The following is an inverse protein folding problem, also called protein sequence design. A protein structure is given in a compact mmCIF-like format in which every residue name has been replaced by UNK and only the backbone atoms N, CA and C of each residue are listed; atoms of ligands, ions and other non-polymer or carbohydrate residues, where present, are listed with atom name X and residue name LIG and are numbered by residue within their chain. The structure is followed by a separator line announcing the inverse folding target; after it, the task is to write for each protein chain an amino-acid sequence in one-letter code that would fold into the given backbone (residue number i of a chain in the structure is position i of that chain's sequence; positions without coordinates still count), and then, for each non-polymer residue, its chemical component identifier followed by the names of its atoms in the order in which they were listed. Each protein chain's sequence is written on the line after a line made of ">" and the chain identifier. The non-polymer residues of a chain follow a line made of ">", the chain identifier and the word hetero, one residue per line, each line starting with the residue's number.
data_IF_615910652040
#
_entry.id   IF_615910652040
#
_cell.length_a   1.000
_cell.length_b   1.000
_cell.length_c   1.000
_cell.angle_alpha   90.00
_cell.angle_beta   90.00
_cell.angle_gamma   90.00
#
_symmetry.space_group_name_H-M   'P 1'
#
loop_
_entity.id
_entity.type
_entity.pdbx_description
1 polymer ?
#
# COMPACT_ATOMS: atom_id res chain seq x y z
N UNK A 1 4.05 20.85 16.94
CA UNK A 1 4.37 19.58 16.11
C UNK A 1 5.13 18.50 16.39
N UNK A 2 5.26 17.22 16.76
CA UNK A 2 5.58 16.14 17.15
C UNK A 2 7.22 16.26 16.93
N UNK A 3 8.23 16.31 18.09
CA UNK A 3 9.20 15.98 18.74
C UNK A 3 10.74 14.79 18.11
N UNK A 4 9.94 13.83 17.98
CA UNK A 4 10.27 12.25 17.70
C UNK A 4 9.15 12.11 16.68
N UNK A 5 9.95 10.99 16.45
CA UNK A 5 9.16 9.48 15.50
C UNK A 5 7.77 9.02 15.85
N UNK A 6 8.41 8.44 16.91
CA UNK A 6 7.24 7.32 17.86
C UNK A 6 6.01 8.24 17.74
N UNK A 7 5.89 9.48 18.48
CA UNK A 7 4.28 10.41 18.30
C UNK A 7 4.57 11.13 16.99
N UNK A 8 5.16 10.97 15.84
CA UNK A 8 4.95 11.74 14.61
C UNK A 8 4.26 10.87 14.07
N UNK A 9 4.29 9.32 14.42
CA UNK A 9 3.77 8.21 13.36
C UNK A 9 2.81 7.15 14.29
N UNK A 10 2.18 7.87 15.43
CA UNK A 10 0.91 7.30 16.36
C UNK A 10 -0.04 7.33 15.81
N UNK A 11 -0.68 6.02 15.34
CA UNK A 11 -1.92 6.04 14.21
C UNK A 11 -3.02 6.43 15.70
N UNK A 12 -3.18 7.37 15.83
CA UNK A 12 -4.49 7.46 16.93
C UNK A 12 -5.30 8.05 16.65
N UNK A 13 -5.54 8.75 15.11
CA UNK A 13 -6.69 8.42 14.24
C UNK A 13 -7.05 8.19 12.99
N UNK A 14 -8.38 7.42 13.03
CA UNK A 14 -8.96 6.83 12.05
C UNK A 14 -8.65 7.48 10.53
N UNK A 15 -8.34 7.05 9.41
CA UNK A 15 -8.57 7.75 8.23
C UNK A 15 -9.77 7.41 7.66
N UNK A 16 -10.52 7.90 6.92
CA UNK A 16 -11.88 8.32 6.18
C UNK A 16 -11.75 6.72 5.06
N UNK A 17 -10.52 6.45 4.80
CA UNK A 17 -10.03 5.08 4.12
C UNK A 17 -10.51 4.08 4.98
N UNK A 18 -9.92 3.90 6.01
CA UNK A 18 -10.20 2.73 6.71
C UNK A 18 -11.15 2.74 7.09
N UNK A 19 -12.60 3.84 7.31
CA UNK A 19 -13.73 4.02 7.94
C UNK A 19 -14.34 3.16 6.74
N UNK A 20 -13.90 3.69 5.32
CA UNK A 20 -14.61 3.43 4.36
C UNK A 20 -14.42 1.76 4.08
N UNK A 21 -13.56 1.55 4.25
CA UNK A 21 -13.12 -0.05 4.19
C UNK A 21 -13.66 -0.76 4.76
N UNK A 22 -14.20 -0.58 6.47
CA UNK A 22 -14.56 -1.71 7.36
C UNK A 22 -16.13 -1.16 6.74
N UNK A 23 -16.66 0.04 6.71
CA UNK A 23 -17.75 0.43 6.19
C UNK A 23 -18.41 -0.99 5.45
N UNK A 24 -17.40 -1.02 3.81
CA UNK A 24 -17.76 -1.45 3.15
C UNK A 24 -17.71 -3.44 3.59
N UNK A 25 -16.49 -3.65 3.98
CA UNK A 25 -16.46 -5.48 5.18
C UNK A 25 -18.17 -5.62 5.63
N UNK A 26 -17.85 -4.64 6.72
CA UNK A 26 -19.61 -5.03 7.32
C UNK A 26 -20.63 -5.49 6.36
N UNK A 27 -20.82 -4.55 5.46
CA UNK A 27 -22.55 -4.68 4.49
C UNK A 27 -21.75 -6.02 3.21
N UNK A 28 -20.70 -6.09 3.03
CA UNK A 28 -20.35 -7.21 1.93
C UNK A 28 -19.95 -8.47 2.54
N UNK A 29 -19.26 -8.23 3.77
CA UNK A 29 -18.40 -9.81 3.85
C UNK A 29 -18.34 -10.32 5.34
N UNK A 30 -19.21 -9.90 6.26
CA UNK A 30 -19.67 -9.86 7.74
C UNK A 30 -20.09 -11.66 7.67
N UNK A 31 -21.04 -12.20 6.49
CA UNK A 31 -21.17 -13.70 7.35
C UNK A 31 -20.17 -14.42 6.83
N UNK A 32 -18.98 -13.86 6.63
CA UNK A 32 -18.01 -15.05 5.81
C UNK A 32 -16.64 -14.67 6.76
N UNK A 33 -17.01 -14.06 8.16
CA UNK A 33 -15.78 -13.63 8.96
C UNK A 33 -14.99 -14.85 9.05
N UNK A 34 -15.96 -16.08 9.32
CA UNK A 34 -15.27 -17.37 9.78
C UNK A 34 -13.71 -17.99 8.62
N UNK A 35 -14.13 -17.42 7.08
CA UNK A 35 -13.08 -17.97 6.76
C UNK A 35 -12.22 -16.87 6.43
N UNK A 36 -12.33 -15.52 6.61
CA UNK A 36 -11.23 -14.45 7.52
C UNK A 36 -10.43 -14.18 7.74
N UNK A 37 -9.23 -14.26 7.42
CA UNK A 37 -8.19 -14.24 8.72
C UNK A 37 -7.92 -12.85 9.53
N UNK A 38 -7.57 -12.72 11.31
CA UNK A 38 -7.36 -11.64 11.62
C UNK A 38 -6.05 -11.55 11.50
N UNK A 39 -6.00 -11.04 9.91
CA UNK A 39 -4.58 -10.19 9.77
C UNK A 39 -4.18 -8.85 10.07
N UNK A 40 -2.80 -8.42 10.57
CA UNK A 40 -1.92 -6.92 10.42
C UNK A 40 -1.85 -6.84 9.63
N UNK A 41 -2.55 -5.77 9.07
CA UNK A 41 -2.03 -5.22 7.80
C UNK A 41 -0.97 -4.13 8.21
N UNK A 42 0.29 -4.25 7.44
CA UNK A 42 1.58 -3.55 8.03
C UNK A 42 1.58 -2.40 7.04
N UNK A 43 1.50 -0.73 7.51
CA UNK A 43 1.76 0.36 6.52
C UNK A 43 3.10 0.27 6.98
N UNK A 44 4.23 -0.10 6.08
CA UNK A 44 5.53 0.34 6.69
C UNK A 44 6.17 1.82 6.43
N UNK A 45 5.96 2.22 7.82
CA UNK A 45 6.23 3.85 7.49
C UNK A 45 7.75 4.02 8.28
N UNK A 46 8.79 2.82 8.23
CA UNK A 46 9.70 3.18 8.74
C UNK A 46 10.38 4.24 7.81
N UNK A 47 11.69 5.07 7.91
CA UNK A 47 11.65 5.97 7.38
C UNK A 47 13.30 5.56 6.75
N UNK A 48 13.13 6.11 5.44
CA UNK A 48 14.86 5.68 5.08
C UNK A 48 15.56 6.94 5.83
N UNK A 49 16.65 6.36 6.67
CA UNK A 49 17.66 7.28 7.32
C UNK A 49 18.70 7.64 6.15
N UNK A 50 18.98 7.21 5.23
CA UNK A 50 20.14 6.96 4.46
C UNK A 50 19.61 8.55 3.55
N UNK A 51 20.19 9.81 3.78
CA UNK A 51 19.98 10.91 3.35
C UNK A 51 20.76 11.00 1.91
N UNK A 52 21.32 10.45 1.23
CA UNK A 52 21.53 10.34 0.20
C UNK A 52 20.85 9.42 -0.58
N UNK A 53 19.95 8.97 -0.40
CA UNK A 53 19.02 8.73 -1.16
C UNK A 53 17.86 9.50 -1.42
N UNK A 54 17.94 10.32 -3.19
CA UNK A 54 17.39 11.23 -3.40
C UNK A 54 16.99 11.14 -4.42
N UNK A 55 16.31 10.22 -5.01
CA UNK A 55 15.47 10.41 -6.54
C UNK A 55 14.51 11.14 -6.68
N UNK A 56 14.05 11.75 -6.21
CA UNK A 56 13.46 12.99 -6.86
C UNK A 56 14.11 14.43 -5.91
N UNK A 57 15.08 14.71 -5.87
CA UNK A 57 15.69 15.67 -5.34
C UNK A 57 15.08 16.66 -3.94
N UNK A 58 14.64 16.06 -3.36
CA UNK A 58 13.55 16.57 -2.22
C UNK A 58 14.34 17.09 -1.08
N UNK A 59 16.27 16.87 -0.87
CA UNK A 59 16.29 16.27 0.11
C UNK A 59 16.25 16.25 1.34
N UNK A 60 16.37 14.50 1.47
CA UNK A 60 15.53 14.28 2.80
C UNK A 60 16.68 14.64 3.63
N UNK A 61 16.12 14.12 4.79
CA UNK A 61 16.96 14.23 6.50
C UNK A 61 17.52 13.32 7.52
N UNK A 62 16.22 12.08 6.72
CA UNK A 62 16.01 10.98 7.61
C UNK A 62 15.64 10.58 8.95
N UNK A 63 15.12 11.90 9.32
CA UNK A 63 14.38 11.73 10.43
C UNK A 63 12.70 11.31 10.83
N UNK A 64 11.90 11.77 9.91
CA UNK A 64 10.73 11.52 9.71
C UNK A 64 9.92 12.12 10.66
N UNK A 65 10.08 13.25 11.10
CA UNK A 65 9.50 13.91 12.13
C UNK A 65 10.28 15.58 11.86
N UNK A 66 8.71 16.21 12.04
CA UNK A 66 9.16 17.66 12.54
C UNK A 66 8.64 18.28 10.79
N UNK A 67 8.48 19.86 10.03
CA UNK A 67 8.54 19.86 8.65
C UNK A 67 9.48 19.16 7.80
N UNK A 68 10.22 18.76 8.36
CA UNK A 68 11.37 17.93 6.74
C UNK A 68 11.23 17.02 6.48
N UNK A 69 11.34 16.86 4.85
CA UNK A 69 11.47 15.57 3.96
C UNK A 69 11.67 14.52 4.32
N UNK A 70 11.21 13.58 3.84
CA UNK A 70 10.91 12.20 4.16
C UNK A 70 10.91 11.63 3.31
N UNK A 71 11.54 10.14 3.12
CA UNK A 71 11.04 8.66 2.17
C UNK A 71 10.92 8.06 3.07
N UNK A 72 9.81 7.04 2.59
CA UNK A 72 9.78 5.90 3.44
C UNK A 72 10.00 4.36 2.97
N UNK A 73 10.68 3.61 3.80
CA UNK A 73 11.21 2.03 3.07
C UNK A 73 10.29 0.98 1.70
N UNK A 74 9.15 1.60 1.86
CA UNK A 74 8.59 0.77 0.56
C UNK A 74 8.95 1.81 -0.77
N UNK A 75 9.15 2.92 -0.66
CA UNK A 75 9.73 3.68 -1.52
C UNK A 75 11.20 3.08 -2.26
N UNK A 76 11.91 3.01 -0.99
CA UNK A 76 13.71 2.40 -1.29
C UNK A 76 13.48 1.14 -1.39
N UNK A 77 12.63 0.56 -1.46
CA UNK A 77 12.52 -0.86 -2.06
C UNK A 77 12.41 -0.94 -3.49
N UNK A 78 11.54 -0.11 -3.75
CA UNK A 78 11.04 -0.27 -5.33
C UNK A 78 11.60 1.40 -6.44
N UNK A 79 12.22 1.97 -5.60
CA UNK A 79 12.90 2.97 -6.17
C UNK A 79 14.03 3.33 -6.22
N UNK A 80 14.95 3.63 -7.22
CA UNK A 80 16.69 3.78 -7.16
C UNK A 80 16.85 4.81 -7.05
N UNK A 81 17.79 5.22 -6.37
CA UNK A 81 18.74 6.91 -6.20
C UNK A 81 18.35 7.57 -7.67
N UNK A 82 18.89 6.95 -8.72
CA UNK A 82 18.48 7.14 -10.11
C UNK A 82 17.15 7.49 -10.72
N UNK A 83 16.10 7.59 -9.65
CA UNK A 83 14.15 7.62 -10.02
C UNK A 83 14.06 6.07 -11.12
N UNK A 84 15.12 4.91 -11.04
CA UNK A 84 14.20 4.25 -12.23
C UNK A 84 13.51 2.80 -10.90
N UNK A 85 12.79 1.85 -11.53
CA UNK A 85 12.60 1.09 -11.17
C UNK A 85 13.64 0.13 -10.81
N UNK A 86 13.51 -0.84 -9.59
CA UNK A 86 14.25 -1.55 -8.97
C UNK A 86 14.74 -0.74 -7.75
N UNK A 87 15.27 -1.25 -6.64
CA UNK A 87 15.72 -0.44 -5.35
C UNK A 87 16.44 -1.35 -4.37
N UNK A 88 16.36 -1.35 -3.25
CA UNK A 88 16.36 -2.73 -2.24
C UNK A 88 15.79 -3.78 -2.06
N UNK A 89 14.84 -3.67 -3.04
CA UNK A 89 13.95 -4.96 -3.46
C UNK A 89 12.59 -5.53 -2.77
N UNK A 90 11.72 -5.63 -3.24
CA UNK A 90 10.56 -5.67 -2.74
C UNK A 90 10.54 -6.48 -0.92
N UNK A 91 9.61 -6.31 -0.36
CA UNK A 91 9.39 -7.40 0.88
C UNK A 91 8.10 -7.31 1.55
N UNK A 92 8.05 -8.22 2.15
CA UNK A 92 6.47 -8.62 2.30
C UNK A 92 6.79 -8.97 4.00
N UNK A 93 7.81 -8.58 4.91
CA UNK A 93 7.90 -8.51 5.65
C UNK A 93 7.25 -7.04 6.44
N UNK A 94 6.51 -6.69 7.23
CA UNK A 94 6.22 -6.38 8.25
C UNK A 94 6.86 -5.42 9.52
N UNK A 95 7.58 -4.59 8.64
CA UNK A 95 8.55 -3.66 9.50
C UNK A 95 8.36 -2.66 10.19
N UNK A 96 8.18 -2.76 11.95
CA UNK A 96 7.80 -1.45 12.33
C UNK A 96 6.28 -1.68 13.35
N UNK A 97 6.22 -1.39 14.30
CA UNK A 97 4.89 -1.65 15.67
C UNK A 97 3.61 -0.43 15.58
N UNK A 98 4.80 0.54 15.25
CA UNK A 98 3.58 1.38 15.50
C UNK A 98 2.40 1.69 13.66
N UNK A 99 2.61 1.09 12.49
CA UNK A 99 1.97 1.16 11.57
C UNK A 99 1.02 -0.28 11.48
N UNK A 100 0.41 -0.78 12.59
CA UNK A 100 -0.14 -1.90 12.57
C UNK A 100 -1.62 -1.49 12.48
N UNK A 101 -2.75 -1.73 11.45
CA UNK A 101 -4.18 -2.19 11.95
C UNK A 101 -4.50 -3.64 11.64
N UNK A 102 -5.02 -3.32 12.26
CA UNK A 102 -6.08 -5.03 12.83
C UNK A 102 -7.16 -4.99 12.79
N UNK A 103 -7.58 -4.33 11.50
CA UNK A 103 -9.42 -4.51 10.66
C UNK A 103 -8.74 -5.79 9.76
N UNK A 104 -10.41 -7.05 9.69
CA UNK A 104 -9.90 -8.25 8.85
C UNK A 104 -9.76 -7.26 7.19
N UNK A 105 -10.00 -5.95 6.86
CA UNK A 105 -9.89 -5.39 5.35
C UNK A 105 -9.10 -4.38 5.73
N UNK A 106 -8.53 -4.29 4.49
CA UNK A 106 -6.90 -3.50 4.02
C UNK A 106 -7.30 -3.39 2.84
N UNK A 107 -5.57 -2.37 2.51
CA UNK A 107 -5.02 -2.30 1.11
C UNK A 107 -4.22 -3.00 0.29
N UNK A 108 -3.98 -4.01 -0.55
CA UNK A 108 -2.64 -4.23 -1.15
C UNK A 108 -1.83 -3.31 -0.41
N UNK A 109 -0.52 -3.49 -0.48
CA UNK A 109 1.21 -2.73 -0.18
C UNK A 109 1.64 -2.58 -2.04
N UNK A 110 2.33 -1.89 -2.00
CA UNK A 110 3.11 -1.56 -2.95
C UNK A 110 4.10 -2.67 -3.27
N UNK A 111 5.24 -3.15 -2.54
CA UNK A 111 5.75 -4.84 -2.49
C UNK A 111 4.62 -5.92 -3.00
N UNK A 112 3.64 -5.91 -2.93
CA UNK A 112 2.56 -6.85 -2.92
C UNK A 112 2.45 -6.85 -4.45
N UNK A 113 2.06 -5.51 -4.77
CA UNK A 113 1.89 -5.03 -5.95
C UNK A 113 3.31 -5.01 -7.18
N UNK A 114 4.13 -5.07 -6.06
CA UNK A 114 5.66 -4.95 -7.29
C UNK A 114 6.07 -6.85 -7.51
N UNK A 115 5.55 -7.87 -6.21
CA UNK A 115 5.60 -9.06 -6.70
C UNK A 115 4.24 -9.72 -7.77
N UNK A 116 3.33 -8.90 -7.89
CA UNK A 116 2.43 -8.95 -8.58
C UNK A 116 2.73 -8.34 -10.41
N UNK A 117 4.18 -7.64 -10.63
CA UNK A 117 4.48 -7.45 -11.57
C UNK A 117 4.58 -5.84 -12.26
N UNK A 118 3.49 -5.20 -11.27
CA UNK A 118 3.99 -3.49 -11.06
C UNK A 118 5.11 -3.29 -10.72
N UNK A 119 5.77 -2.28 -11.59
CA UNK A 119 7.00 -1.55 -11.04
C UNK A 119 6.74 -0.10 -11.39
N UNK A 120 7.30 0.94 -10.49
CA UNK A 120 7.65 2.57 -10.71
C UNK A 120 8.11 3.14 -12.16
N UNK A 121 7.21 3.47 -12.66
CA UNK A 121 7.46 4.21 -14.32
C UNK A 121 7.40 3.07 -15.48
N UNK A 122 6.91 2.12 -14.94
CA UNK A 122 6.99 0.77 -16.13
C UNK A 122 5.39 0.68 -15.91
N UNK A 123 4.79 0.14 -17.68
CA UNK A 123 3.50 0.16 -17.77
C UNK A 123 3.20 -0.67 -18.51
N UNK A 124 2.11 -0.78 -19.11
CA UNK A 124 1.40 -1.19 -20.20
C UNK A 124 1.75 -3.06 -19.84
N UNK A 125 2.12 -3.30 -18.98
CA UNK A 125 2.18 -4.82 -18.30
C UNK A 125 0.72 -5.21 -18.11
N UNK A 126 0.53 -6.76 -18.24
CA UNK A 126 -0.82 -7.58 -17.91
C UNK A 126 -0.74 -8.38 -16.91
N UNK A 127 -1.44 -7.83 -15.53
CA UNK A 127 -1.44 -8.50 -14.44
C UNK A 127 -3.25 -8.75 -13.99
N UNK A 128 -3.38 -9.68 -12.88
CA UNK A 128 -4.72 -9.72 -13.05
C UNK A 128 -5.61 -8.83 -11.68
N UNK A 129 -4.59 -7.77 -11.55
CA UNK A 129 -5.23 -6.48 -10.68
C UNK A 129 -5.66 -5.62 -11.55
N UNK A 130 -5.36 -5.90 -12.88
CA UNK A 130 -5.77 -4.60 -14.10
C UNK A 130 -7.13 -5.08 -14.19
N UNK A 131 -7.64 -6.26 -14.17
CA UNK A 131 -8.63 -7.03 -13.90
C UNK A 131 -9.87 -6.49 -13.80
N UNK A 132 -10.92 -5.51 -14.91
CA UNK A 132 -12.01 -4.60 -13.77
C UNK A 132 -11.63 -3.69 -12.98
N UNK A 133 -10.49 -3.67 -13.47
CA UNK A 133 -9.77 -2.10 -12.72
C UNK A 133 -9.17 -1.55 -14.05
N UNK A 134 -9.96 -0.93 -14.93
CA UNK A 134 -9.25 0.05 -16.01
C UNK A 134 -9.80 1.78 -16.15
N UNK A 135 -10.44 2.13 -15.08
CA UNK A 135 -10.66 3.72 -15.37
C UNK A 135 -10.20 4.62 -14.43
N UNK A 136 -9.93 4.27 -13.24
CA UNK A 136 -9.51 4.99 -12.07
C UNK A 136 -7.97 4.58 -11.39
N UNK A 137 -7.71 5.71 -11.22
CA UNK A 137 -6.39 5.91 -10.06
C UNK A 137 -7.21 4.95 -8.36
N UNK A 138 -5.84 4.29 -8.13
CA UNK A 138 -6.76 3.73 -6.59
C UNK A 138 -5.34 3.12 -5.73
N UNK A 139 -5.83 3.57 -4.58
CA UNK A 139 -4.81 3.70 -3.58
C UNK A 139 -4.28 2.15 -2.89
N UNK A 140 -2.73 1.87 -3.19
CA UNK A 140 -2.45 1.08 -2.43
C UNK A 140 -2.12 1.14 -0.66
N UNK A 141 -2.05 0.60 0.39
CA UNK A 141 -1.31 1.37 1.66
C UNK A 141 -0.34 1.94 2.10
N UNK A 142 0.78 1.93 0.96
CA UNK A 142 2.48 1.84 0.91
C UNK A 142 2.49 3.78 0.89
N UNK A 143 3.93 3.85 1.84
CA UNK A 143 3.72 5.02 1.47
C UNK A 143 4.95 5.83 1.05
N UNK A 144 5.07 6.96 0.10
CA UNK A 144 6.52 7.55 -0.72
C UNK A 144 7.03 8.41 -0.05
N UNK A 145 6.61 9.19 0.15
CA UNK A 145 7.44 10.51 1.08
C UNK A 145 6.34 11.34 1.69
N UNK A 146 6.54 12.34 2.31
CA UNK A 146 6.57 13.44 2.86
C UNK A 146 7.25 15.13 2.43
N UNK A 147 7.04 15.56 2.07
CA UNK A 147 7.59 17.10 1.86
C UNK A 147 6.62 18.29 2.05
N UNK A 148 7.37 18.53 3.36
CA UNK A 148 6.95 19.94 4.27
C UNK A 148 5.27 20.19 4.44
N UNK A 149 4.38 19.59 3.57
CA UNK A 149 2.76 19.88 3.64
C UNK A 149 2.26 18.97 2.67
N UNK A 150 2.77 18.21 1.92
CA UNK A 150 2.28 17.02 1.14
C UNK A 150 3.04 15.75 1.36
N UNK A 151 1.86 14.81 1.59
CA UNK A 151 1.97 13.38 1.52
C UNK A 151 1.23 12.64 0.77
N UNK A 152 2.55 11.83 0.27
CA UNK A 152 2.21 10.98 -1.06
C UNK A 152 2.57 9.43 -1.04
N UNK A 153 1.32 8.71 -1.69
CA UNK A 153 1.05 7.06 -1.38
C UNK A 153 1.40 6.41 -2.71
N UNK A 154 1.67 5.48 -2.73
CA UNK A 154 1.62 4.18 -3.92
C UNK A 154 0.07 4.23 -4.28
N UNK A 155 0.09 4.63 -5.67
CA UNK A 155 -0.77 4.58 -6.59
C UNK A 155 -0.95 3.60 -7.54
N UNK A 156 -2.20 2.73 -8.49
CA UNK A 156 -1.80 2.28 -9.01
C UNK A 156 -3.14 3.05 -10.23
N UNK A 157 -2.37 2.72 -11.46
CA UNK A 157 -3.45 3.29 -12.74
C UNK A 157 -3.93 2.00 -13.35
N UNK A 158 -4.92 1.59 -13.36
CA UNK A 158 -6.32 0.77 -13.76
C UNK A 158 -5.38 0.04 -15.16
N UNK A 159 -5.38 1.52 -16.14
CA UNK A 159 -5.17 0.64 -17.51
C UNK A 159 -3.62 0.58 -17.98
N UNK A 160 -2.71 1.50 -16.57
CA UNK A 160 -1.55 1.55 -17.30
C UNK A 160 -0.35 0.49 -17.02
N UNK A 161 -0.96 -0.23 -15.60
CA UNK A 161 -0.75 -1.57 -15.28
C UNK A 161 0.86 -0.94 -14.71
N UNK A 162 1.08 0.43 -13.93
CA UNK A 162 1.91 0.44 -13.36
C UNK A 162 2.17 1.50 -11.85
N UNK A 163 3.12 1.57 -10.88
CA UNK A 163 3.24 2.44 -9.52
C UNK A 163 3.33 3.65 -9.98
N UNK A 164 2.47 4.46 -9.81
CA UNK A 164 2.73 5.73 -9.39
C UNK A 164 2.52 6.31 -8.00
N UNK A 165 3.55 8.09 -8.35
CA UNK A 165 3.25 8.40 -7.02
C UNK A 165 1.91 9.80 -6.99
N UNK A 166 0.72 9.77 -6.50
CA UNK A 166 -0.10 10.80 -5.89
C UNK A 166 -0.68 11.03 -4.48
N UNK A 167 -0.66 12.11 -4.61
CA UNK A 167 -0.89 13.57 -3.44
C UNK A 167 -2.24 12.93 -2.64
N UNK A 168 -2.20 12.43 -1.10
CA UNK A 168 -3.14 12.36 -0.65
C UNK A 168 -4.59 13.01 0.05
N UNK A 169 -4.29 14.23 -0.72
CA UNK A 169 -5.22 15.52 -0.90
C UNK A 169 -6.17 14.99 -2.23
N UNK A 170 -5.83 14.03 -3.24
CA UNK A 170 -6.63 13.25 -3.94
C UNK A 170 -7.90 12.70 -3.94
N UNK A 171 -8.87 12.71 -4.61
CA UNK A 171 -9.84 11.29 -4.28
C UNK A 171 -9.24 10.42 -5.47
N UNK A 172 -9.06 9.08 -4.89
CA UNK A 172 -8.88 7.87 -5.68
C UNK A 172 -9.50 6.79 -5.26
N UNK A 173 -9.72 5.62 -6.28
CA UNK A 173 -10.82 4.09 -5.73
C UNK A 173 -9.86 3.96 -3.95
N UNK A 174 -10.71 2.66 -3.79
CA UNK A 174 -9.74 1.64 -3.25
C UNK A 174 -10.40 0.54 -3.48
N UNK A 175 -9.36 -0.46 -3.42
CA UNK A 175 -9.51 -2.12 -3.72
C UNK A 175 -9.48 -2.42 -2.51
N UNK A 176 -10.50 -3.07 -1.96
CA UNK A 176 -10.54 -4.03 -0.33
C UNK A 176 -9.53 -5.35 -0.94
N UNK A 177 -8.32 -5.17 0.46
CA UNK A 177 -7.46 -6.72 0.36
C UNK A 177 -8.14 -7.21 1.22
N UNK A 178 -8.16 -8.14 1.28
CA UNK A 178 -8.60 -9.14 2.67
C UNK A 178 -7.94 -10.39 2.96
N UNK A 179 -7.34 -11.03 4.11
CA UNK A 179 -7.22 -12.15 3.46
C UNK A 179 -7.97 -13.87 4.45
N UNK A 180 -7.07 -14.76 3.81
CA UNK A 180 -8.52 -15.89 4.42
C UNK A 180 -7.56 -16.91 5.35
N UNK A 181 -8.29 -17.88 5.95
CA UNK A 181 -7.51 -18.20 7.29
C UNK A 181 -6.62 -19.68 6.49
N UNK A 182 -5.72 -19.95 6.91
CA UNK A 182 -4.05 -20.55 6.45
C UNK A 182 -5.08 -21.94 5.55
N UNK A 183 -6.14 -22.52 6.53
CA UNK A 183 -7.09 -23.75 6.31
C UNK A 183 -8.00 -23.71 5.36
N UNK A 184 -8.20 -22.52 4.82
CA UNK A 184 -9.54 -22.45 3.61
C UNK A 184 -8.69 -23.30 2.44
N UNK A 185 -9.75 -23.74 1.57
CA UNK A 185 -9.43 -24.67 0.71
C UNK A 185 -10.32 -24.09 -0.94
N UNK A 186 -9.81 -23.90 -1.91
CA UNK A 186 -10.35 -23.66 -2.97
C UNK A 186 -11.29 -24.68 -3.84
N UNK A 187 -12.30 -24.76 -4.10
CA UNK A 187 -13.33 -25.53 -4.19
C UNK A 187 -13.52 -25.83 -5.66
N UNK A 188 -13.63 -24.77 -6.26
CA UNK A 188 -13.67 -24.73 -7.74
C UNK A 188 -12.90 -23.31 -8.20
N UNK A 189 -13.12 -22.75 -9.42
CA UNK A 189 -12.66 -21.36 -10.32
C UNK A 189 -11.49 -21.78 -10.31
N UNK A 190 -10.56 -20.80 -11.76
CA UNK A 190 -8.93 -20.54 -11.51
C UNK A 190 -8.95 -19.38 -11.44
N UNK A 191 -9.30 -18.53 -10.66
CA UNK A 191 -8.65 -17.30 -10.01
C UNK A 191 -8.96 -16.19 -11.26
N UNK A 192 -8.99 -15.78 -12.19
CA UNK A 192 -9.40 -14.81 -13.50
C UNK A 192 -10.62 -14.31 -12.82
N UNK A 193 -11.30 -13.17 -13.63
CA UNK A 193 -12.58 -12.11 -13.29
C UNK A 193 -13.48 -12.76 -13.93
N UNK A 194 -13.19 -14.02 -14.80
CA UNK A 194 -14.31 -14.74 -15.57
C UNK A 194 -14.80 -15.62 -14.92
N UNK A 195 -13.93 -16.67 -14.01
CA UNK A 195 -13.94 -17.79 -13.04
C UNK A 195 -13.08 -17.41 -12.04
N UNK A 196 -13.32 -17.22 -10.86
CA UNK A 196 -13.61 -16.61 -9.76
C UNK A 196 -13.02 -17.86 -8.89
N UNK A 197 -12.12 -17.81 -8.00
CA UNK A 197 -11.55 -18.61 -6.77
C UNK A 197 -13.05 -18.73 -6.22
N UNK A 198 -13.56 -20.27 -5.94
CA UNK A 198 -14.98 -20.08 -4.89
C UNK A 198 -14.55 -20.84 -3.53
N UNK A 199 -14.61 -20.32 -2.57
CA UNK A 199 -13.94 -20.73 -1.14
C UNK A 199 -14.69 -21.53 -0.22
N UNK A 200 -14.36 -22.53 0.51
CA UNK A 200 -15.36 -23.46 1.17
C UNK A 200 -14.55 -23.27 2.89
#
# INVERSE_FOLDING_TARGET
>A
GASDYATTHANTNKSTILTNLETWYTNNLKTYESVIDDNVWCNDKTNVTDTSYDPWGITPNGKGYAKNVTYYGATQRLVSKSKSAGGTGPSLKCNGELSKITSKVGLITADELAFAGYAFNIGNTTTYLQENATDTYWWSLSPINFNGSNAYVWSVVGSLGGLYNYSVRNACGLRPSISLVSSTTISSGTGTSEDPYVVN
#
